data_IF_239655255609
#
_entry.id   IF_239655255609
#
_cell.length_a   1.000
_cell.length_b   1.000
_cell.length_c   1.000
_cell.angle_alpha   90.00
_cell.angle_beta   90.00
_cell.angle_gamma   90.00
#
_symmetry.space_group_name_H-M   'P 1'
#
loop_
_entity.id
_entity.type
_entity.pdbx_description
1 polymer ?
#
# COMPACT_ATOMS: atom_id res chain seq x y z
N UNK A 1 2.66 2.37 22.89
CA UNK A 1 2.89 1.16 21.97
C UNK A 1 3.43 1.69 20.70
N UNK A 2 5.22 1.22 20.49
CA UNK A 2 5.43 1.93 19.35
C UNK A 2 4.62 1.65 18.16
N UNK A 3 4.42 2.93 17.77
CA UNK A 3 3.75 3.24 16.34
C UNK A 3 4.66 2.55 15.08
N UNK A 4 3.91 1.42 14.36
CA UNK A 4 5.13 0.71 13.21
C UNK A 4 5.22 1.96 11.97
N UNK A 5 6.57 1.47 11.57
CA UNK A 5 6.74 2.97 10.86
C UNK A 5 6.22 3.40 9.50
N UNK A 6 5.42 2.08 9.11
CA UNK A 6 4.59 2.26 7.57
C UNK A 6 3.01 2.96 8.30
N UNK A 7 2.45 3.71 7.26
CA UNK A 7 1.03 4.33 8.05
C UNK A 7 0.10 2.80 7.53
N UNK A 8 -1.28 3.02 7.92
CA UNK A 8 -1.84 1.99 7.17
C UNK A 8 -2.21 1.70 6.12
N UNK A 9 -2.51 0.79 5.62
CA UNK A 9 -2.65 0.79 3.71
C UNK A 9 -4.22 1.39 3.39
N UNK A 10 -4.94 1.65 4.66
CA UNK A 10 -6.26 2.34 4.67
C UNK A 10 -6.00 3.69 4.72
N UNK A 11 -5.09 4.31 5.20
CA UNK A 11 -5.00 5.80 5.15
C UNK A 11 -4.41 6.34 3.84
N UNK A 12 -5.59 7.13 3.52
CA UNK A 12 -5.80 8.12 2.21
C UNK A 12 -4.75 9.29 2.15
N UNK A 13 -3.99 9.62 0.66
CA UNK A 13 -3.23 10.37 0.21
C UNK A 13 -4.25 11.01 -1.13
N UNK A 14 -4.65 12.40 -0.65
CA UNK A 14 -6.06 13.15 -1.59
C UNK A 14 -6.80 12.11 -1.35
N UNK A 15 -7.26 11.01 -2.58
CA UNK A 15 -8.67 9.92 -1.95
C UNK A 15 -8.50 8.54 -2.67
N UNK A 16 -6.45 8.60 -2.75
CA UNK A 16 -6.45 7.19 -2.81
C UNK A 16 -6.02 6.46 -1.37
N UNK A 17 -6.55 5.19 -1.37
CA UNK A 17 -5.80 4.48 -0.46
C UNK A 17 -4.76 3.64 -0.61
N UNK A 18 -3.58 3.18 -0.01
CA UNK A 18 -2.70 2.73 -0.59
C UNK A 18 -1.55 3.53 -0.59
N UNK A 19 -1.20 4.89 -1.63
CA UNK A 19 -0.46 5.55 -2.26
C UNK A 19 0.49 6.35 -1.54
N UNK A 20 -0.13 6.12 -0.06
CA UNK A 20 0.86 7.02 1.11
C UNK A 20 1.70 6.08 1.61
N UNK A 21 1.35 4.78 1.67
CA UNK A 21 2.07 3.50 2.30
C UNK A 21 3.14 3.48 1.16
N UNK A 22 3.17 3.56 0.27
CA UNK A 22 3.94 2.92 -1.04
C UNK A 22 5.09 3.98 -0.84
N UNK A 23 5.03 5.22 -0.79
CA UNK A 23 5.60 6.64 -0.34
C UNK A 23 6.44 6.21 0.95
N UNK A 24 5.62 6.17 2.13
CA UNK A 24 6.45 5.41 2.90
C UNK A 24 7.66 4.27 3.16
N UNK A 25 7.08 3.54 2.47
CA UNK A 25 8.07 1.91 1.65
C UNK A 25 9.22 2.62 1.21
N UNK A 26 9.46 3.46 0.24
CA UNK A 26 10.34 3.98 -0.83
C UNK A 26 11.18 4.93 0.24
N UNK A 27 10.77 5.79 1.02
CA UNK A 27 11.52 6.65 1.78
C UNK A 27 12.39 6.13 3.29
N UNK A 28 11.79 5.03 3.83
CA UNK A 28 12.02 4.17 4.71
C UNK A 28 13.31 3.29 3.93
N UNK A 29 13.33 2.57 2.74
CA UNK A 29 14.27 2.11 2.36
C UNK A 29 15.49 3.14 1.85
N UNK A 30 14.95 4.23 1.23
CA UNK A 30 16.28 5.27 1.23
C UNK A 30 17.04 5.76 2.48
N UNK A 31 16.72 5.77 3.43
CA UNK A 31 17.00 6.20 4.38
C UNK A 31 17.89 4.43 5.39
N UNK A 32 17.42 3.53 5.00
CA UNK A 32 18.08 1.99 4.99
C UNK A 32 17.22 2.09 6.24
N UNK A 33 16.02 2.75 6.57
CA UNK A 33 14.94 2.04 7.47
C UNK A 33 13.82 1.44 7.68
N UNK A 34 14.06 0.52 6.70
CA UNK A 34 12.91 -0.31 6.06
C UNK A 34 12.97 -1.64 6.10
N UNK A 35 12.30 -2.43 7.43
CA UNK A 35 12.06 -3.54 7.47
C UNK A 35 12.48 -4.83 6.37
N UNK A 36 13.48 -5.25 6.94
CA UNK A 36 13.84 -6.37 5.76
C UNK A 36 12.71 -7.17 5.24
N UNK A 37 11.98 -7.36 5.70
CA UNK A 37 10.16 -8.11 5.28
C UNK A 37 9.78 -7.71 4.07
N UNK A 38 10.42 -6.06 3.94
CA UNK A 38 9.44 -5.78 2.88
C UNK A 38 9.95 -5.86 1.75
N UNK A 39 11.52 -5.49 1.49
CA UNK A 39 12.63 -5.73 0.51
C UNK A 39 12.21 -6.35 -0.31
N UNK A 40 11.86 -7.50 -0.68
CA UNK A 40 11.53 -8.58 -1.47
C UNK A 40 10.04 -8.32 -2.52
N UNK A 41 9.49 -7.08 -1.93
CA UNK A 41 7.94 -6.82 -2.31
C UNK A 41 7.96 -5.50 -2.83
N UNK A 42 9.17 -4.75 -2.72
CA UNK A 42 9.41 -3.39 -3.30
C UNK A 42 8.87 -3.06 -4.38
N UNK A 43 8.21 -2.68 -4.98
CA UNK A 43 7.73 -2.35 -6.41
C UNK A 43 7.01 -3.67 -6.37
N UNK A 44 6.16 -4.50 -5.99
CA UNK A 44 5.57 -5.37 -6.15
C UNK A 44 4.27 -5.47 -5.52
N UNK A 45 3.04 -6.34 -5.91
CA UNK A 45 2.02 -6.44 -5.29
C UNK A 45 1.07 -5.09 -5.06
N UNK A 46 0.68 -4.67 -4.06
CA UNK A 46 0.46 -3.34 -4.01
C UNK A 46 1.03 -1.88 -4.50
N UNK A 47 2.27 -2.04 -4.49
CA UNK A 47 2.84 -1.11 -5.18
C UNK A 47 2.88 -1.22 -6.33
N UNK A 48 2.96 -2.29 -7.08
CA UNK A 48 3.14 -2.42 -8.42
C UNK A 48 1.85 -2.16 -9.28
N UNK A 49 0.28 -2.05 -8.68
CA UNK A 49 -0.84 -2.21 -9.27
C UNK A 49 -1.24 -0.58 -9.03
N UNK A 50 -0.61 0.00 -7.87
CA UNK A 50 -0.69 1.23 -7.77
C UNK A 50 -0.01 2.32 -9.09
N UNK A 51 1.16 2.22 -9.05
CA UNK A 51 1.69 2.92 -10.19
C UNK A 51 1.30 2.12 -11.54
N UNK A 52 0.69 0.94 -11.41
CA UNK A 52 0.13 0.44 -12.72
C UNK A 52 -1.35 1.70 -12.91
N UNK A 53 -1.86 1.18 -12.06
CA UNK A 53 -3.10 1.85 -11.74
C UNK A 53 -2.78 4.02 -12.25
N UNK A 54 -1.62 4.34 -11.56
CA UNK A 54 -1.18 5.93 -12.26
C UNK A 54 -0.81 5.57 -13.67
N UNK A 55 -0.18 4.48 -13.92
CA UNK A 55 0.43 4.63 -15.31
C UNK A 55 1.75 5.50 -15.43
N UNK A 56 2.08 5.05 -14.04
CA UNK A 56 3.57 5.46 -13.69
C UNK A 56 5.09 4.68 -13.52
N UNK A 57 6.30 4.84 -14.16
CA UNK A 57 7.29 3.81 -13.65
C UNK A 57 7.67 4.07 -12.42
N UNK A 58 7.55 2.61 -11.52
CA UNK A 58 8.31 2.48 -10.20
C UNK A 58 9.27 3.04 -9.91
N UNK A 59 10.65 3.02 -10.58
CA UNK A 59 12.02 3.22 -10.33
C UNK A 59 11.99 4.98 -10.89
N UNK A 60 11.16 5.69 -11.46
CA UNK A 60 11.09 6.98 -12.14
C UNK A 60 10.18 7.76 -10.56
N UNK A 61 9.19 6.81 -9.87
CA UNK A 61 8.50 7.58 -8.50
C UNK A 61 9.71 7.41 -7.59
N UNK A 62 10.50 5.95 -7.29
CA UNK A 62 11.05 5.90 -6.33
C UNK A 62 12.33 7.46 -6.25
N UNK A 63 12.93 7.54 -7.87
CA UNK A 63 13.79 8.42 -8.27
C UNK A 63 12.92 10.34 -7.58
N UNK A 64 11.54 10.10 -7.99
CA UNK A 64 10.75 11.02 -7.70
C UNK A 64 10.91 11.79 -6.01
N UNK A 65 10.42 10.27 -5.20
CA UNK A 65 10.56 10.39 -3.78
C UNK A 65 11.95 11.09 -3.11
N UNK A 66 12.59 10.45 -3.53
CA UNK A 66 14.01 10.25 -3.21
C UNK A 66 14.23 12.05 -3.22
N UNK A 67 14.14 13.15 -4.35
CA UNK A 67 13.91 14.67 -3.96
C UNK A 67 13.77 15.18 -3.26
N UNK A 68 12.75 14.35 -2.13
CA UNK A 68 11.57 15.37 -0.81
C UNK A 68 10.17 15.31 -1.48
N UNK A 69 9.68 16.30 -0.78
CA UNK A 69 8.26 16.90 -1.15
C UNK A 69 7.49 15.96 -0.47
N UNK A 70 5.88 16.46 -0.44
CA UNK A 70 5.18 16.08 0.52
C UNK A 70 4.25 14.60 -0.38
N UNK A 71 3.41 14.38 0.51
CA UNK A 71 2.80 13.34 -0.21
C UNK A 71 1.75 13.71 -1.06
N UNK A 72 1.38 15.14 -1.19
CA UNK A 72 0.39 16.12 -2.09
C UNK A 72 1.05 15.76 -3.21
N UNK A 73 2.54 16.63 -2.90
CA UNK A 73 2.89 17.16 -4.49
C UNK A 73 3.60 15.91 -5.02
N UNK A 74 3.77 15.02 -4.82
CA UNK A 74 4.31 13.43 -4.76
C UNK A 74 2.67 12.79 -5.94
N UNK A 75 1.87 12.90 -5.73
CA UNK A 75 0.41 12.67 -6.10
C UNK A 75 0.01 13.37 -6.98
N UNK A 76 0.32 14.81 -7.52
CA UNK A 76 0.65 15.89 -7.85
C UNK A 76 1.22 15.54 -9.49
N UNK A 77 2.67 14.97 -8.80
CA UNK A 77 3.63 14.91 -10.27
C UNK A 77 3.19 13.33 -10.81
N UNK A 78 2.96 12.49 -9.90
CA UNK A 78 2.11 11.24 -10.75
C UNK A 78 1.24 11.35 -11.92
N UNK A 79 0.15 12.26 -11.55
CA UNK A 79 -0.87 12.85 -12.36
C UNK A 79 -0.01 13.67 -13.74
N UNK A 80 0.50 14.05 -13.50
CA UNK A 80 1.57 15.18 -14.54
C UNK A 80 2.65 14.17 -15.69
N UNK A 81 2.84 13.35 -14.87
CA UNK A 81 3.68 12.36 -15.90
C UNK A 81 2.42 10.87 -16.16
N UNK A 82 1.89 10.49 -15.58
CA UNK A 82 0.82 9.29 -15.86
C UNK A 82 -0.12 10.20 -16.14
N UNK A 83 -1.56 9.42 -15.54
CA UNK A 83 -2.53 9.38 -15.18
C UNK A 83 -3.40 10.35 -14.13
N UNK A 84 -3.99 11.50 -14.78
CA UNK A 84 -4.92 11.81 -13.55
C UNK A 84 -6.49 10.89 -13.78
N UNK A 85 -7.01 9.99 -12.42
CA UNK A 85 -8.23 9.42 -12.66
C UNK A 85 -9.12 10.07 -12.03
N UNK A 86 -10.24 9.43 -13.06
CA UNK A 86 -11.40 10.77 -12.53
C UNK A 86 -12.33 9.86 -11.69
N UNK A 87 -12.74 10.64 -10.42
CA UNK A 87 -13.80 10.30 -9.52
C UNK A 87 -13.93 8.98 -9.85
N UNK A 88 -14.89 8.31 -11.05
CA UNK A 88 -15.18 6.97 -10.64
C UNK A 88 -14.05 6.19 -10.97
N UNK A 89 -13.22 6.29 -11.40
CA UNK A 89 -12.17 5.62 -11.59
C UNK A 89 -11.40 5.08 -10.08
N UNK A 90 -11.29 6.27 -9.30
CA UNK A 90 -10.73 6.27 -7.47
C UNK A 90 -11.68 5.38 -6.94
N UNK A 91 -12.70 5.81 -6.98
CA UNK A 91 -14.09 5.11 -6.55
C UNK A 91 -13.44 3.65 -6.78
N UNK A 92 -13.38 2.50 -7.83
CA UNK A 92 -13.01 1.82 -8.18
C UNK A 92 -11.70 1.14 -7.43
N UNK A 93 -10.85 1.94 -7.64
CA UNK A 93 -9.75 1.79 -7.26
C UNK A 93 -9.78 1.66 -5.90
N UNK A 94 -10.41 2.53 -5.02
CA UNK A 94 -10.33 2.25 -3.50
C UNK A 94 -11.36 0.77 -2.63
N UNK A 95 -12.31 0.78 -3.93
CA UNK A 95 -13.41 -0.16 -3.38
C UNK A 95 -12.43 -1.77 -3.81
N UNK A 96 -11.31 -1.84 -5.19
CA UNK A 96 -10.72 -3.11 -5.48
C UNK A 96 -9.98 -3.21 -4.06
N UNK A 97 -9.11 -2.24 -3.92
CA UNK A 97 -8.24 -1.99 -2.86
C UNK A 97 -8.90 -2.18 -1.45
N UNK A 98 -9.60 -1.92 -1.05
CA UNK A 98 -10.13 -1.94 0.30
C UNK A 98 -10.71 -3.33 0.52
N UNK A 99 -10.97 -4.28 -0.50
CA UNK A 99 -11.82 -5.60 -0.55
C UNK A 99 -10.55 -6.54 -0.60
N UNK A 100 -9.32 -6.10 -1.47
CA UNK A 100 -8.19 -7.17 -1.39
C UNK A 100 -7.65 -8.40 -0.54
N UNK A 101 -8.12 -9.80 -1.38
CA UNK A 101 -8.30 -10.71 -0.79
C UNK A 101 -9.23 -11.18 0.26
N UNK A 102 -10.63 -10.74 -0.10
CA UNK A 102 -11.88 -10.94 0.10
C UNK A 102 -12.41 -12.00 -1.24
N UNK A 103 -12.48 -13.04 -1.17
CA UNK A 103 -13.22 -13.76 -2.67
C UNK A 103 -12.50 -13.45 -4.02
N UNK A 104 -11.39 -13.36 -4.10
CA UNK A 104 -10.62 -12.97 -5.07
C UNK A 104 -9.26 -14.07 -5.24
N UNK A 105 -8.39 -13.46 -6.27
CA UNK A 105 -7.19 -14.73 -6.31
C UNK A 105 -5.89 -14.36 -5.12
N UNK A 106 -5.86 -13.60 -4.08
CA UNK A 106 -5.04 -13.53 -3.00
C UNK A 106 -5.84 -14.24 -1.88
N UNK A 107 -6.90 -14.34 -2.01
CA UNK A 107 -7.66 -14.72 -0.72
C UNK A 107 -6.64 -16.02 -0.18
N UNK A 108 -6.46 -16.93 -0.54
CA UNK A 108 -5.48 -18.19 0.06
C UNK A 108 -4.44 -17.40 0.76
N UNK A 109 -3.59 -16.56 -0.40
CA UNK A 109 -2.61 -15.66 0.69
C UNK A 109 -3.04 -15.25 2.01
N UNK A 110 -4.03 -14.18 1.86
CA UNK A 110 -4.31 -13.55 3.40
C UNK A 110 -4.61 -14.48 4.56
N UNK A 111 -5.03 -16.04 4.02
CA UNK A 111 -5.36 -17.52 4.78
C UNK A 111 -4.69 -17.79 5.21
N UNK A 112 -3.20 -17.95 4.44
CA UNK A 112 -1.81 -18.49 4.75
C UNK A 112 -0.91 -17.23 5.57
N UNK A 113 -0.70 -16.09 5.37
CA UNK A 113 -0.21 -15.08 6.26
C UNK A 113 -0.99 -14.65 7.67
N UNK A 114 -2.27 -15.01 8.06
CA UNK A 114 -2.99 -15.32 8.99
C UNK A 114 -2.53 -16.28 9.83
N UNK A 115 -2.60 -17.30 9.51
CA UNK A 115 -2.34 -18.48 9.55
C UNK A 115 -0.74 -18.50 10.75
N UNK A 116 0.48 -18.23 9.35
CA UNK A 116 1.86 -17.92 9.97
C UNK A 116 1.96 -16.42 10.86
N UNK A 117 1.04 -15.66 11.16
CA UNK A 117 1.74 -14.60 12.16
C UNK A 117 0.18 -15.01 13.25
N UNK A 118 -0.22 -16.35 13.36
CA UNK A 118 -0.74 -17.12 15.03
C UNK A 118 -2.18 -16.04 14.72
N UNK A 119 -2.97 -15.61 13.79
CA UNK A 119 -4.07 -15.14 13.90
C UNK A 119 -5.09 -16.05 12.63
N UNK A 120 -5.20 -17.41 12.87
CA UNK A 120 -5.95 -18.06 12.38
C UNK A 120 -7.46 -18.43 12.59
N UNK A 121 -7.21 -17.70 13.76
CA UNK A 121 -9.02 -17.82 14.64
C UNK A 121 -9.95 -16.15 14.45
N UNK A 122 -9.03 -15.66 13.74
CA UNK A 122 -9.33 -14.00 13.80
C UNK A 122 -10.26 -13.70 12.58
N UNK A 123 -11.70 -13.80 12.80
CA UNK A 123 -12.59 -14.09 11.62
C UNK A 123 -12.75 -12.74 11.25
N UNK A 124 -12.75 -11.65 11.81
CA UNK A 124 -12.55 -10.19 11.30
C UNK A 124 -11.40 -9.84 10.61
N UNK A 125 -10.61 -10.37 10.26
CA UNK A 125 -9.71 -10.30 9.31
C UNK A 125 -10.50 -11.13 8.13
N UNK A 126 -10.73 -10.31 7.03
CA UNK A 126 -11.18 -11.03 5.70
C UNK A 126 -10.05 -10.14 4.43
N UNK A 127 -9.76 -9.47 4.57
CA UNK A 127 -9.01 -8.89 3.52
C UNK A 127 -7.23 -9.00 3.49
N UNK A 128 -6.49 -7.91 2.73
CA UNK A 128 -5.18 -7.68 2.96
C UNK A 128 -5.04 -6.70 3.55
N UNK A 129 -5.90 -5.90 3.36
CA UNK A 129 -5.67 -4.75 4.27
C UNK A 129 -5.60 -4.44 5.83
N UNK A 130 -6.76 -5.30 6.21
CA UNK A 130 -6.97 -5.95 7.89
C UNK A 130 -5.29 -6.49 8.23
N UNK A 131 -5.25 -7.47 7.25
CA UNK A 131 -4.15 -8.77 7.70
C UNK A 131 -3.19 -7.74 8.16
N UNK A 132 -3.08 -6.55 7.26
CA UNK A 132 -1.46 -5.76 7.31
C UNK A 132 -1.52 -4.96 8.73
N UNK A 133 -2.77 -4.32 9.02
CA UNK A 133 -3.09 -3.12 9.95
C UNK A 133 -2.96 -4.24 11.57
N UNK A 134 -4.13 -5.62 11.79
CA UNK A 134 -3.86 -6.49 12.66
C UNK A 134 -1.93 -6.79 12.90
N UNK A 135 -0.89 -7.10 11.86
CA UNK A 135 0.01 -7.62 12.04
C UNK A 135 0.83 -6.54 12.89
N UNK A 136 0.80 -5.37 11.72
CA UNK A 136 1.55 -4.05 12.86
C UNK A 136 1.11 -3.51 13.68
N UNK A 137 0.29 -4.40 14.40
CA UNK A 137 -0.51 -4.07 15.56
C UNK A 137 -1.40 -3.22 16.07
N UNK A 138 -2.11 -2.75 14.81
CA UNK A 138 -3.02 -1.57 14.98
C UNK A 138 -4.55 -2.69 15.16
N UNK A 139 -5.05 -1.91 15.94
CA UNK A 139 -6.63 -2.73 16.63
C UNK A 139 -7.16 -2.10 15.55
N UNK A 140 -8.86 -3.20 15.28
CA UNK A 140 -9.53 -3.07 14.54
C UNK A 140 -10.38 -1.95 15.41
#
# INVERSE_FOLDING_TARGET
>A
MATFPLRSPSEKVGSFFYFGRMLDKIRLHAKGELPSDYHANLGKGFDEKCVTFLRVNYDQLVERVKKGGTDHEILQWCFTVGRKPSESDVYVWNEFMRKRGWNDEVSEMVVRRKAEAGMADRTDIQTSFQFIDADEGRLP
#
